data_IF_681431040118
#
_entry.id   IF_681431040118
#
_cell.length_a   1.000
_cell.length_b   1.000
_cell.length_c   1.000
_cell.angle_alpha   90.00
_cell.angle_beta   90.00
_cell.angle_gamma   90.00
#
_symmetry.space_group_name_H-M   'P 1'
#
loop_
_entity.id
_entity.type
_entity.pdbx_description
1 polymer ?
#
# COMPACT_ATOMS: atom_id res chain seq x y z
N UNK A 1 -19.02 -1.26 -15.23
CA UNK A 1 -17.93 -0.18 -14.75
C UNK A 1 -16.39 -0.91 -15.43
N UNK A 2 -16.43 -2.80 -15.24
CA UNK A 2 -14.62 -2.82 -15.80
C UNK A 2 -14.45 -2.67 -16.90
N UNK A 3 -15.26 -2.67 -18.29
CA UNK A 3 -15.24 -2.35 -19.40
C UNK A 3 -14.74 -0.89 -19.44
N UNK A 4 -15.60 0.07 -18.78
CA UNK A 4 -15.38 1.58 -18.65
C UNK A 4 -13.77 1.83 -18.49
N UNK A 5 -13.13 1.29 -17.39
CA UNK A 5 -11.69 1.20 -17.18
C UNK A 5 -10.84 0.47 -17.94
N UNK A 6 -11.16 -0.91 -18.63
CA UNK A 6 -9.89 -1.26 -19.24
C UNK A 6 -9.98 -0.28 -21.01
N UNK A 7 -11.07 0.60 -20.93
CA UNK A 7 -11.07 1.13 -22.38
C UNK A 7 -10.22 2.83 -22.23
N UNK A 8 -10.04 3.22 -20.97
CA UNK A 8 -9.62 4.24 -20.22
C UNK A 8 -8.27 3.98 -20.34
N UNK A 9 -7.53 2.42 -19.66
CA UNK A 9 -6.31 2.30 -19.38
C UNK A 9 -5.90 0.91 -20.10
N UNK A 10 -5.27 0.93 -21.17
CA UNK A 10 -4.46 -0.17 -21.93
C UNK A 10 -3.20 -0.08 -21.26
N UNK A 11 -2.91 -1.60 -20.69
CA UNK A 11 -1.97 -2.65 -20.02
C UNK A 11 -1.23 -1.75 -19.17
N UNK A 12 -2.61 -0.83 -18.54
CA UNK A 12 -1.99 -0.07 -16.85
C UNK A 12 -1.67 1.50 -17.43
N UNK A 13 -1.50 1.96 -18.82
CA UNK A 13 -1.37 2.67 -19.34
C UNK A 13 -2.57 3.82 -19.54
N UNK A 14 -2.92 5.32 -19.29
CA UNK A 14 -3.89 5.61 -19.61
C UNK A 14 -4.00 5.76 -21.31
N UNK A 15 -5.02 5.32 -21.33
CA UNK A 15 -5.65 5.29 -23.06
C UNK A 15 -5.64 6.62 -23.35
N UNK A 16 -5.37 6.94 -24.58
CA UNK A 16 -5.55 8.01 -25.62
C UNK A 16 -6.42 7.63 -27.06
N UNK A 17 -7.30 8.65 -27.14
CA UNK A 17 -7.22 8.27 -28.85
C UNK A 17 -6.78 8.33 -29.39
N UNK A 18 -6.45 7.89 -30.94
CA UNK A 18 -5.40 8.24 -31.94
C UNK A 18 -4.63 9.49 -32.46
N UNK A 19 -5.27 11.04 -32.06
CA UNK A 19 -5.18 12.23 -31.98
C UNK A 19 -5.45 12.90 -30.89
N UNK A 20 -5.02 11.92 -28.82
CA UNK A 20 -5.11 12.48 -27.88
C UNK A 20 -5.68 14.04 -28.04
N UNK A 21 -6.90 13.51 -28.41
CA UNK A 21 -8.35 15.27 -28.58
C UNK A 21 -9.15 14.82 -27.30
N UNK A 22 -8.90 13.19 -26.55
CA UNK A 22 -9.90 12.83 -25.13
C UNK A 22 -9.29 13.71 -24.22
N UNK A 23 -9.65 15.23 -24.01
CA UNK A 23 -9.18 16.05 -23.05
C UNK A 23 -10.51 16.86 -22.21
N UNK A 24 -10.69 16.26 -20.85
CA UNK A 24 -11.95 16.60 -20.44
C UNK A 24 -12.32 16.22 -18.82
N UNK A 25 -12.83 17.16 -18.37
CA UNK A 25 -13.34 16.60 -16.93
C UNK A 25 -13.61 15.34 -16.67
N UNK A 26 -14.38 14.65 -16.91
CA UNK A 26 -14.24 12.97 -17.14
C UNK A 26 -13.19 12.35 -17.10
N UNK A 27 -12.28 12.33 -18.01
CA UNK A 27 -11.43 12.00 -18.34
C UNK A 27 -10.62 12.33 -16.59
N UNK A 28 -10.24 13.41 -16.64
CA UNK A 28 -9.53 13.90 -15.37
C UNK A 28 -10.21 13.82 -14.12
N UNK A 29 -11.00 13.38 -13.96
CA UNK A 29 -11.67 12.61 -12.60
C UNK A 29 -11.32 10.96 -12.74
N UNK A 30 -11.29 10.54 -14.21
CA UNK A 30 -11.10 9.19 -13.86
C UNK A 30 -9.62 9.16 -13.70
N UNK A 31 -9.07 9.71 -13.94
CA UNK A 31 -7.04 9.78 -13.79
C UNK A 31 -6.69 10.02 -12.33
N UNK A 32 -7.41 11.34 -11.96
CA UNK A 32 -7.17 11.21 -10.92
C UNK A 32 -7.62 10.20 -9.55
N UNK A 33 -9.03 9.45 -9.83
CA UNK A 33 -9.69 8.37 -9.21
C UNK A 33 -8.61 7.10 -9.13
N UNK A 34 -7.80 7.14 -10.20
CA UNK A 34 -7.68 5.72 -10.54
C UNK A 34 -8.06 4.89 -10.89
N UNK A 35 -7.68 3.25 -11.11
CA UNK A 35 -8.51 2.24 -11.54
C UNK A 35 -7.97 0.76 -10.54
N UNK A 36 -7.92 1.34 -9.51
CA UNK A 36 -7.67 0.03 -8.53
C UNK A 36 -7.56 0.41 -7.31
N UNK A 37 -8.25 -0.15 -6.53
CA UNK A 37 -8.41 -0.31 -4.45
C UNK A 37 -6.64 -0.40 -4.37
N UNK A 38 -5.73 0.32 -3.63
CA UNK A 38 -4.32 0.74 -3.27
C UNK A 38 -4.84 0.80 -1.81
N UNK A 39 -3.22 -0.20 -0.88
CA UNK A 39 -3.13 -0.19 0.67
C UNK A 39 -1.28 0.14 0.60
N UNK A 40 -1.00 0.36 1.74
CA UNK A 40 0.68 0.57 2.34
C UNK A 40 1.11 -0.70 1.75
N UNK A 41 0.68 -1.61 1.04
CA UNK A 41 1.51 -2.92 0.53
C UNK A 41 1.93 -2.34 -1.08
N UNK A 42 1.47 -1.14 -2.13
CA UNK A 42 2.08 -0.90 -3.10
C UNK A 42 3.01 0.26 -2.91
N UNK A 43 3.59 0.68 -1.45
CA UNK A 43 4.47 1.31 -1.64
C UNK A 43 5.78 0.81 -1.11
N UNK A 44 6.68 0.73 -1.81
CA UNK A 44 7.74 -0.07 -1.71
C UNK A 44 8.87 0.55 -0.85
N UNK A 45 9.11 -0.12 -0.09
CA UNK A 45 10.54 0.27 0.77
C UNK A 45 11.71 -0.55 0.44
N UNK A 46 12.74 0.88 0.63
CA UNK A 46 13.98 0.41 0.33
C UNK A 46 14.81 -0.24 1.37
N UNK A 47 15.39 -1.66 0.51
CA UNK A 47 16.21 -2.10 1.21
C UNK A 47 17.18 -1.16 2.36
N UNK A 48 17.76 -1.38 3.73
CA UNK A 48 18.56 -0.53 4.18
C UNK A 48 19.43 -1.66 4.40
N UNK A 49 20.97 -1.56 4.10
CA UNK A 49 22.29 -2.36 4.36
C UNK A 49 22.36 -2.74 5.60
N UNK A 50 21.88 -2.06 6.36
CA UNK A 50 22.39 -2.31 8.04
C UNK A 50 21.59 -3.42 7.97
N UNK A 51 20.77 -4.26 7.10
CA UNK A 51 19.96 -5.44 7.38
C UNK A 51 20.51 -6.38 7.25
N UNK A 52 21.54 -6.41 6.42
CA UNK A 52 22.29 -7.55 5.79
C UNK A 52 24.03 -7.07 5.62
N UNK A 53 24.49 -8.34 6.06
CA UNK A 53 26.00 -8.99 6.79
C UNK A 53 26.57 -8.61 5.25
N UNK A 54 26.72 -7.12 5.15
CA UNK A 54 27.74 -6.37 3.59
C UNK A 54 29.16 -7.04 3.74
N UNK A 55 29.33 -7.85 4.64
CA UNK A 55 31.19 -8.71 5.04
C UNK A 55 31.34 -9.74 4.42
N UNK A 56 29.78 -10.23 3.80
CA UNK A 56 29.89 -11.85 2.84
C UNK A 56 29.31 -11.43 1.88
N UNK A 57 29.61 -13.00 1.07
CA UNK A 57 29.29 -12.78 -0.42
C UNK A 57 27.44 -13.04 -0.24
N UNK A 58 27.27 -13.90 0.53
CA UNK A 58 25.53 -14.13 1.01
C UNK A 58 25.33 -12.98 1.25
N UNK A 59 25.39 -12.38 1.97
CA UNK A 59 24.72 -10.65 2.51
C UNK A 59 24.51 -9.47 1.32
N UNK A 60 25.64 -9.50 0.55
CA UNK A 60 25.75 -8.73 -0.33
C UNK A 60 24.67 -9.55 -1.51
N UNK A 61 24.95 -10.40 -1.49
CA UNK A 61 23.55 -11.31 -2.71
C UNK A 61 22.21 -11.16 -2.00
N UNK A 62 22.07 -11.37 -0.98
CA UNK A 62 20.54 -10.98 -0.17
C UNK A 62 20.33 -9.33 -0.35
N UNK A 63 20.90 -8.23 -0.10
CA UNK A 63 21.05 -7.33 -0.34
C UNK A 63 20.56 -6.89 -2.22
N UNK A 64 21.23 -7.53 -2.68
CA UNK A 64 21.16 -6.86 -4.24
C UNK A 64 20.06 -8.05 -4.39
N UNK A 65 19.54 -8.86 -4.21
CA UNK A 65 17.86 -9.13 -4.82
C UNK A 65 17.01 -8.83 -4.14
N UNK A 66 17.04 -7.97 -2.67
CA UNK A 66 16.33 -7.05 -2.24
C UNK A 66 16.04 -6.57 -2.95
N UNK A 67 17.03 -5.52 -3.31
CA UNK A 67 17.23 -4.14 -4.17
C UNK A 67 16.25 -4.15 -5.32
N UNK A 68 16.27 -5.27 -5.96
CA UNK A 68 16.01 -5.76 -7.11
C UNK A 68 14.59 -5.93 -7.18
N UNK A 69 14.03 -6.20 -6.35
CA UNK A 69 12.56 -6.62 -5.73
C UNK A 69 12.21 -5.18 -5.39
N UNK A 70 12.73 -4.20 -4.79
CA UNK A 70 12.48 -2.79 -4.85
C UNK A 70 11.97 -2.43 -5.56
N UNK A 71 13.47 -2.56 -7.00
CA UNK A 71 13.31 -1.28 -8.55
C UNK A 71 12.23 -1.97 -8.99
N UNK A 72 11.53 -3.39 -9.00
CA UNK A 72 10.38 -3.65 -9.55
C UNK A 72 8.96 -3.02 -8.94
N UNK A 73 9.21 -3.14 -7.61
CA UNK A 73 7.99 -2.29 -6.97
C UNK A 73 7.72 -1.00 -7.22
N UNK A 74 8.96 -0.39 -7.14
CA UNK A 74 9.28 1.41 -7.47
C UNK A 74 8.78 1.32 -8.89
N UNK A 75 9.41 0.86 -10.09
CA UNK A 75 8.48 0.96 -11.14
C UNK A 75 7.01 0.69 -11.36
N UNK A 76 6.60 -0.37 -11.01
CA UNK A 76 4.94 -0.64 -10.51
C UNK A 76 4.39 0.33 -9.72
N UNK A 77 4.84 1.18 -8.90
CA UNK A 77 4.64 2.46 -7.72
C UNK A 77 4.41 3.50 -9.09
N UNK A 78 5.31 3.85 -9.70
CA UNK A 78 5.49 4.78 -10.38
C UNK A 78 4.63 4.82 -11.52
N UNK A 79 4.42 3.90 -12.21
CA UNK A 79 3.72 3.47 -13.29
C UNK A 79 2.08 3.61 -13.12
N UNK A 80 1.32 3.37 -12.12
CA UNK A 80 0.52 2.32 -12.18
C UNK A 80 -0.35 3.22 -10.58
N UNK A 81 -0.08 3.45 -9.61
CA UNK A 81 -0.40 4.59 -8.52
C UNK A 81 0.00 6.13 -8.46
N UNK A 82 1.05 6.21 -8.70
CA UNK A 82 1.77 8.13 -8.46
C UNK A 82 1.02 8.69 -9.35
N UNK A 83 0.55 8.37 -10.52
CA UNK A 83 -0.07 8.80 -11.97
C UNK A 83 -1.18 9.64 -11.26
N UNK A 84 -1.90 8.41 -10.66
CA UNK A 84 -3.36 9.09 -9.93
C UNK A 84 -2.96 9.89 -8.28
N UNK A 85 -3.58 10.87 -7.86
CA UNK A 85 -3.16 11.71 -7.11
C UNK A 85 -4.27 11.09 -5.73
N UNK A 86 -5.44 10.27 -6.53
CA UNK A 86 -6.40 9.60 -5.10
C UNK A 86 -5.53 8.40 -4.65
N UNK A 87 -5.15 7.39 -5.62
CA UNK A 87 -4.01 6.19 -4.85
C UNK A 87 -3.07 6.01 -4.29
N UNK A 88 -1.87 7.48 -4.65
CA UNK A 88 -1.09 7.60 -4.03
C UNK A 88 -0.97 7.99 -2.57
N UNK A 89 -1.93 9.16 -2.74
CA UNK A 89 -2.47 9.77 -1.41
C UNK A 89 -3.36 8.91 -0.50
N UNK A 90 -3.95 7.82 -0.80
CA UNK A 90 -4.94 6.56 -0.52
C UNK A 90 -3.56 5.32 0.41
N UNK A 91 -2.30 5.35 -0.41
CA UNK A 91 -1.51 4.70 -0.27
C UNK A 91 -0.36 4.74 0.56
N UNK A 92 -0.08 6.50 0.64
CA UNK A 92 0.70 6.91 1.99
C UNK A 92 0.32 7.37 2.92
N UNK A 93 -0.97 7.85 2.86
CA UNK A 93 -2.15 7.49 4.58
C UNK A 93 -2.20 6.28 4.93
N UNK A 94 -2.70 5.35 4.11
CA UNK A 94 -2.37 3.71 4.95
C UNK A 94 -1.12 3.50 4.87
N UNK A 95 0.06 3.77 4.99
CA UNK A 95 1.53 3.52 5.19
C UNK A 95 1.62 4.06 6.38
N UNK A 96 1.44 5.21 6.42
CA UNK A 96 1.67 6.15 7.93
C UNK A 96 0.61 5.25 8.95
N UNK A 97 -0.55 5.11 8.35
CA UNK A 97 -1.61 4.03 9.70
C UNK A 97 -1.17 2.77 10.07
N UNK A 98 -0.87 2.39 8.78
CA UNK A 98 -0.08 1.05 9.38
C UNK A 98 1.04 0.96 10.48
N UNK A 99 2.02 1.60 9.56
CA UNK A 99 3.23 2.05 10.62
C UNK A 99 2.96 2.16 12.25
N UNK A 100 2.00 3.17 12.72
CA UNK A 100 1.67 3.23 13.50
C UNK A 100 1.09 1.93 14.48
N UNK A 101 -0.12 1.90 13.68
CA UNK A 101 -0.70 0.66 14.08
C UNK A 101 0.43 -0.71 14.66
N UNK A 102 1.11 -1.62 13.43
CA UNK A 102 1.90 -2.07 14.16
C UNK A 102 3.29 -1.97 14.82
N UNK A 103 3.31 -0.62 14.98
CA UNK A 103 4.58 -0.69 15.83
C UNK A 103 3.95 -0.43 17.32
N UNK A 104 3.07 0.20 17.48
CA UNK A 104 1.90 0.24 18.55
C UNK A 104 1.65 -1.46 18.80
N UNK A 105 1.40 -2.52 18.48
CA UNK A 105 0.48 -3.25 18.69
C UNK A 105 2.21 -4.40 18.37
N UNK A 106 2.90 -3.85 18.06
CA UNK A 106 4.33 -4.90 18.69
C UNK A 106 5.00 -4.57 19.83
N UNK A 107 5.03 -3.31 20.16
CA UNK A 107 5.15 -3.02 21.51
C UNK A 107 4.50 -3.97 22.84
N UNK A 108 3.03 -3.73 22.35
CA UNK A 108 2.24 -4.04 23.34
C UNK A 108 1.60 -5.97 23.18
N UNK A 109 2.08 -6.73 22.30
CA UNK A 109 1.88 -7.47 21.41
C UNK A 109 3.68 -8.60 21.13
N UNK A 110 4.65 -8.29 21.56
CA UNK A 110 5.99 -8.62 21.34
C UNK A 110 6.13 -10.50 20.61
N UNK A 111 6.51 -10.59 19.89
CA UNK A 111 6.51 -11.82 19.01
C UNK A 111 7.94 -12.27 18.50
N UNK A 112 8.05 -13.53 18.28
CA UNK A 112 8.93 -14.23 18.44
C UNK A 112 8.63 -15.49 17.28
N UNK A 113 10.00 -15.62 16.24
CA UNK A 113 9.96 -17.04 15.35
C UNK A 113 10.35 -18.14 16.15
N UNK A 114 9.74 -19.22 16.02
CA UNK A 114 9.79 -20.63 16.58
C UNK A 114 9.77 -21.18 15.20
N UNK A 115 11.12 -22.03 15.16
CA UNK A 115 11.29 -23.27 14.43
C UNK A 115 10.50 -24.52 15.01
N UNK A 116 10.24 -25.43 14.07
CA UNK A 116 10.03 -26.65 14.54
C UNK A 116 9.82 -27.95 13.47
N UNK A 117 9.99 -28.70 13.66
CA UNK A 117 10.14 -30.27 12.98
C UNK A 117 8.33 -30.56 13.05
N UNK A 118 7.89 -30.28 13.44
CA UNK A 118 6.08 -30.76 13.42
C UNK A 118 5.03 -29.66 12.80
N UNK A 119 4.27 -29.59 12.31
CA UNK A 119 3.24 -28.28 12.12
C UNK A 119 2.62 -28.11 13.41
N UNK A 120 2.15 -27.15 14.24
CA UNK A 120 0.83 -27.03 14.59
C UNK A 120 -0.45 -27.16 14.35
N UNK A 121 -1.39 -27.45 14.83
CA UNK A 121 -2.19 -28.58 14.29
C UNK A 121 -3.69 -27.39 15.31
N UNK A 122 -4.41 -27.36 14.58
CA UNK A 122 -5.70 -26.70 14.82
C UNK A 122 -6.84 -27.91 15.60
N UNK A 123 -7.78 -27.57 16.39
CA UNK A 123 -8.56 -28.23 17.33
C UNK A 123 -9.13 -29.86 16.09
N UNK A 124 -9.42 -29.58 15.01
CA UNK A 124 -9.61 -30.13 14.30
C UNK A 124 -8.92 -31.34 13.84
N UNK A 125 -7.67 -31.35 14.08
CA UNK A 125 -6.43 -32.05 13.62
C UNK A 125 -5.42 -31.70 11.93
N UNK A 126 -5.66 -30.55 11.42
CA UNK A 126 -5.53 -29.84 10.75
C UNK A 126 -4.36 -29.20 10.83
N UNK A 127 -3.60 -29.05 9.83
CA UNK A 127 -2.29 -28.00 10.09
C UNK A 127 -2.60 -26.57 9.68
N UNK A 128 -1.87 -25.46 11.07
CA UNK A 128 -1.98 -24.42 11.19
C UNK A 128 -1.06 -24.12 10.19
N UNK A 129 -1.50 -22.93 8.99
CA UNK A 129 -0.13 -22.35 8.13
C UNK A 129 1.26 -22.17 8.53
N UNK A 130 2.10 -21.99 8.51
CA UNK A 130 3.47 -21.38 9.19
C UNK A 130 4.01 -20.26 8.27
N UNK A 131 4.56 -19.65 8.95
CA UNK A 131 4.74 -18.09 8.40
C UNK A 131 6.07 -18.54 7.42
N UNK A 132 6.78 -19.61 7.47
CA UNK A 132 8.15 -19.84 6.75
C UNK A 132 7.63 -21.75 6.42
N UNK A 133 8.04 -22.35 5.73
CA UNK A 133 8.46 -23.25 4.97
C UNK A 133 9.70 -23.57 4.80
N UNK A 134 10.67 -24.51 5.13
CA UNK A 134 11.92 -24.55 5.27
C UNK A 134 12.15 -26.39 4.44
N UNK A 135 12.98 -26.11 3.58
CA UNK A 135 13.26 -27.31 2.92
C UNK A 135 15.08 -27.39 3.00
N UNK A 136 15.77 -28.36 3.33
CA UNK A 136 17.11 -28.33 3.43
C UNK A 136 17.66 -29.50 2.61
N UNK A 137 16.99 -30.27 2.78
CA UNK A 137 17.10 -31.80 2.05
C UNK A 137 16.48 -32.26 0.74
N UNK A 138 16.55 -31.22 -0.27
CA UNK A 138 15.96 -31.12 -1.57
C UNK A 138 16.80 -31.36 -2.48
N UNK A 139 17.40 -32.46 -3.14
CA UNK A 139 18.01 -32.88 -4.38
C UNK A 139 17.63 -32.30 -5.75
N UNK A 140 17.25 -30.92 -6.06
CA UNK A 140 16.33 -30.62 -6.96
C UNK A 140 16.76 -28.68 -6.68
N UNK A 141 17.23 -28.10 -7.53
CA UNK A 141 17.38 -26.61 -7.76
C UNK A 141 16.08 -26.28 -7.78
N UNK A 142 15.19 -26.52 -8.77
CA UNK A 142 13.48 -25.70 -8.72
C UNK A 142 12.40 -26.62 -8.09
N UNK A 143 11.87 -26.27 -7.30
CA UNK A 143 10.53 -26.04 -7.34
C UNK A 143 9.50 -25.50 -7.76
N UNK A 144 7.84 -25.64 -7.49
CA UNK A 144 6.64 -24.80 -7.67
C UNK A 144 5.90 -24.53 -7.02
N UNK A 145 5.85 -23.26 -6.99
CA UNK A 145 4.70 -22.49 -5.82
C UNK A 145 3.10 -23.53 -6.28
N UNK A 146 2.13 -23.20 -5.55
CA UNK A 146 0.57 -23.68 -5.79
C UNK A 146 0.24 -22.98 -7.16
N UNK A 147 0.50 -22.19 -7.75
CA UNK A 147 0.24 -21.83 -8.93
C UNK A 147 1.11 -21.86 -9.99
N UNK A 148 1.85 -23.30 -10.02
CA UNK A 148 2.99 -23.76 -10.75
C UNK A 148 3.97 -22.65 -11.23
N UNK A 149 4.44 -21.62 -10.67
CA UNK A 149 5.64 -20.88 -10.62
C UNK A 149 7.17 -21.22 -10.02
N UNK A 150 7.78 -21.33 -10.92
CA UNK A 150 9.52 -21.67 -10.88
C UNK A 150 10.13 -20.91 -9.53
N UNK A 151 10.03 -21.26 -8.43
CA UNK A 151 10.70 -21.21 -7.38
C UNK A 151 12.32 -21.92 -7.08
N UNK A 152 12.80 -21.52 -7.44
CA UNK A 152 15.23 -21.37 -7.25
C UNK A 152 15.25 -21.32 -5.69
N UNK A 153 16.20 -22.75 -5.47
CA UNK A 153 16.88 -22.80 -4.39
C UNK A 153 18.31 -22.43 -4.22
N UNK A 154 18.85 -22.56 -3.12
CA UNK A 154 20.07 -22.08 -2.72
C UNK A 154 20.95 -23.38 -2.84
N UNK A 155 21.92 -24.02 -3.34
CA UNK A 155 22.85 -24.90 -3.60
C UNK A 155 23.55 -24.91 -2.40
N UNK A 156 23.60 -25.98 -1.61
CA UNK A 156 24.53 -26.32 -0.12
C UNK A 156 25.53 -26.61 -0.74
N UNK A 157 26.30 -27.22 -1.67
CA UNK A 157 27.55 -27.54 -1.88
C UNK A 157 27.32 -28.83 -2.41
N UNK A 158 26.40 -29.81 -1.09
CA UNK A 158 26.10 -31.33 -0.95
C UNK A 158 25.39 -31.48 -2.26
N UNK A 159 25.00 -31.48 -3.09
CA UNK A 159 23.96 -32.02 -3.96
C UNK A 159 22.51 -31.49 -3.69
N UNK A 160 22.39 -30.63 -2.33
CA UNK A 160 21.26 -30.63 -1.92
C UNK A 160 21.11 -28.79 -2.15
N UNK A 161 19.90 -28.40 -1.79
CA UNK A 161 19.18 -27.17 -2.17
C UNK A 161 18.19 -26.75 -0.80
N UNK A 162 18.83 -25.61 -0.46
CA UNK A 162 17.60 -25.11 0.49
C UNK A 162 16.96 -24.26 -0.12
N UNK A 163 15.44 -23.89 0.42
CA UNK A 163 14.66 -23.16 0.26
C UNK A 163 13.94 -22.21 1.40
N UNK A 164 12.94 -21.52 1.77
CA UNK A 164 12.51 -21.04 2.42
C UNK A 164 10.82 -20.04 1.83
N UNK A 165 10.09 -20.62 2.22
CA UNK A 165 8.76 -20.11 1.38
C UNK A 165 7.70 -19.46 2.69
N UNK A 166 7.04 -18.74 1.92
CA UNK A 166 5.66 -18.50 2.63
C UNK A 166 4.40 -19.42 2.34
N UNK A 167 4.44 -20.08 1.52
CA UNK A 167 3.91 -21.58 0.99
C UNK A 167 4.49 -22.78 0.83
N UNK A 168 3.61 -23.67 0.67
CA UNK A 168 3.83 -25.32 0.75
C UNK A 168 4.51 -25.09 -0.84
N UNK A 169 5.80 -25.98 -1.43
CA UNK A 169 6.38 -26.13 -2.29
C UNK A 169 6.01 -27.73 -3.67
N UNK A 170 5.97 -27.56 -4.36
CA UNK A 170 5.36 -28.87 -5.45
C UNK A 170 6.60 -29.36 -5.94
N UNK A 171 6.80 -30.65 -6.39
CA UNK A 171 7.96 -31.24 -7.11
C UNK A 171 7.80 -30.54 -8.63
N UNK A 172 6.82 -30.51 -9.29
CA UNK A 172 6.15 -30.03 -10.60
C UNK A 172 5.21 -29.19 -10.04
N UNK A 173 4.87 -28.51 -11.29
CA UNK A 173 3.35 -28.06 -11.58
C UNK A 173 2.36 -28.79 -11.36
N UNK A 174 1.74 -28.80 -10.61
CA UNK A 174 0.46 -29.44 -9.92
C UNK A 174 0.85 -30.75 -9.77
N UNK A 175 1.97 -31.00 -9.53
CA UNK A 175 1.97 -32.25 -8.96
C UNK A 175 2.45 -32.31 -7.04
N UNK A 176 3.13 -33.36 -6.47
CA UNK A 176 2.34 -33.92 -5.04
C UNK A 176 3.91 -32.68 -4.33
N UNK A 177 3.09 -32.37 -3.20
CA UNK A 177 3.97 -31.17 -2.10
C UNK A 177 5.37 -31.74 -1.93
N UNK A 178 6.44 -31.27 -1.90
CA UNK A 178 7.65 -31.48 -1.35
C UNK A 178 7.64 -31.62 0.19
N UNK A 179 8.11 -33.11 0.96
CA UNK A 179 8.15 -32.38 2.07
C UNK A 179 9.14 -31.79 3.16
N UNK A 180 8.20 -31.36 3.97
CA UNK A 180 8.79 -29.86 4.76
C UNK A 180 9.78 -30.24 6.09
N UNK A 181 10.76 -29.55 5.94
CA UNK A 181 11.76 -30.40 6.85
C UNK A 181 11.56 -29.89 8.28
N UNK A 182 11.24 -28.42 8.65
CA UNK A 182 10.73 -27.31 9.22
C UNK A 182 9.83 -26.28 8.69
N UNK A 183 9.17 -25.83 10.12
CA UNK A 183 8.20 -25.13 10.04
C UNK A 183 8.60 -23.53 11.22
N UNK A 184 8.50 -22.36 10.67
CA UNK A 184 8.28 -21.47 11.34
C UNK A 184 7.05 -20.85 11.68
N UNK A 185 6.90 -20.27 12.88
CA UNK A 185 5.74 -20.06 13.24
C UNK A 185 6.50 -18.49 13.89
N UNK A 186 5.54 -17.15 13.45
CA UNK A 186 5.22 -16.58 13.74
C UNK A 186 4.46 -16.05 15.57
N UNK A 187 4.68 -16.02 16.90
CA UNK A 187 4.03 -15.96 17.96
C UNK A 187 4.60 -15.23 18.85
N UNK A 188 3.14 -14.93 19.79
CA UNK A 188 3.65 -13.74 20.92
C UNK A 188 4.71 -14.73 21.85
N UNK A 189 5.69 -13.50 22.41
CA UNK A 189 6.48 -13.96 23.07
C UNK A 189 6.69 -13.77 24.77
N UNK A 190 6.06 -14.94 24.92
CA UNK A 190 5.66 -14.83 26.40
C UNK A 190 6.05 -14.19 27.70
N UNK A 191 7.47 -14.23 27.59
CA UNK A 191 8.50 -14.25 28.35
C UNK A 191 8.80 -12.75 28.30
N UNK A 192 8.78 -11.89 27.08
CA UNK A 192 8.62 -10.30 26.67
C UNK A 192 7.02 -9.78 26.54
N UNK A 193 5.79 -10.15 26.67
CA UNK A 193 4.82 -10.07 26.49
C UNK A 193 4.37 -9.15 28.20
N UNK A 194 3.53 -8.19 27.67
CA UNK A 194 2.89 -6.96 29.02
C UNK A 194 1.87 -8.25 28.98
N UNK A 195 0.64 -7.65 30.83
CA UNK A 195 -0.08 -8.46 30.88
C UNK A 195 -1.25 -7.44 31.30
N UNK A 196 -2.86 -7.54 31.35
CA UNK A 196 -3.62 -6.25 31.58
C UNK A 196 -3.43 -6.07 32.88
N UNK A 197 -4.30 -5.10 33.86
CA UNK A 197 -4.14 -4.78 35.27
C UNK A 197 -5.77 -5.60 35.30
N UNK A 198 -6.27 -6.11 34.40
CA UNK A 198 -7.61 -6.95 34.29
C UNK A 198 -7.67 -8.02 35.93
N UNK A 199 -8.46 -9.01 36.56
CA UNK A 199 -8.50 -9.72 37.24
C UNK A 199 -8.12 -11.07 36.50
N UNK A 200 -8.32 -11.38 34.98
CA UNK A 200 -7.86 -12.19 34.38
C UNK A 200 -6.40 -11.94 33.84
N UNK A 201 -5.84 -10.81 34.70
CA UNK A 201 -4.63 -10.53 33.98
C UNK A 201 -4.95 -10.54 31.85
N UNK A 202 -5.26 -10.30 31.15
CA UNK A 202 -5.56 -10.54 29.78
C UNK A 202 -3.29 -10.82 29.27
N UNK A 203 -3.24 -11.41 28.23
CA UNK A 203 -1.87 -11.58 27.66
C UNK A 203 -2.29 -10.88 26.25
N UNK A 204 -1.19 -10.41 26.05
CA UNK A 204 -0.92 -9.75 24.85
C UNK A 204 -1.80 -9.17 24.06
N UNK A 205 -2.81 -8.28 24.84
CA UNK A 205 -4.31 -7.59 24.10
C UNK A 205 -3.20 -6.87 22.78
N UNK A 206 -3.34 -6.68 21.55
CA UNK A 206 -3.75 -5.15 20.71
C UNK A 206 -4.04 -4.19 20.83
N UNK A 207 -3.79 -3.17 20.65
CA UNK A 207 -4.80 -1.98 20.94
C UNK A 207 -5.67 -1.70 19.53
N UNK A 208 -5.15 -1.96 18.02
CA UNK A 208 -6.05 -1.47 17.07
C UNK A 208 -5.82 -3.30 16.30
N UNK A 209 -6.93 -3.30 16.34
CA UNK A 209 -7.33 -4.76 16.13
C UNK A 209 -7.99 -4.75 14.25
N UNK A 210 -8.36 -5.87 13.60
CA UNK A 210 -8.94 -5.99 12.62
C UNK A 210 -10.28 -6.40 12.20
N UNK A 211 -10.93 -5.98 11.22
CA UNK A 211 -12.72 -6.35 11.57
C UNK A 211 -12.16 -7.72 11.16
N UNK A 212 -13.07 -8.51 11.37
CA UNK A 212 -12.83 -10.15 11.43
C UNK A 212 -11.97 -11.24 11.34
N UNK A 213 -10.73 -10.46 11.86
CA UNK A 213 -9.30 -11.08 11.38
C UNK A 213 -8.67 -10.96 13.15
N UNK A 214 -8.89 -11.82 14.05
CA UNK A 214 -8.05 -12.32 15.42
C UNK A 214 -6.84 -11.81 14.91
N UNK A 215 -5.82 -11.67 15.81
CA UNK A 215 -4.44 -11.35 16.16
C UNK A 215 -3.62 -12.59 16.03
N UNK A 216 -4.27 -13.26 16.59
CA UNK A 216 -3.80 -14.86 17.08
C UNK A 216 -4.14 -16.10 16.90
N UNK A 217 -3.99 -16.94 16.66
CA UNK A 217 -4.95 -18.51 16.34
C UNK A 217 -3.99 -18.97 17.59
N UNK A 218 -4.89 -19.08 18.51
CA UNK A 218 -4.25 -19.93 19.90
C UNK A 218 -4.60 -21.59 19.56
N UNK A 219 -3.52 -22.27 20.24
CA UNK A 219 -3.23 -23.56 20.02
C UNK A 219 -2.86 -24.00 21.02
N UNK A 220 -2.14 -25.33 20.98
CA UNK A 220 -1.89 -26.27 22.45
C UNK A 220 -0.52 -26.93 21.99
N UNK A 221 0.52 -26.17 23.04
CA UNK A 221 2.36 -26.53 22.88
C UNK A 221 2.24 -27.81 23.15
N UNK A 222 3.03 -28.40 23.45
CA UNK A 222 3.29 -29.79 23.39
C UNK A 222 3.72 -30.27 24.47
N UNK A 223 3.60 -29.73 25.75
CA UNK A 223 3.68 -29.60 27.12
C UNK A 223 2.53 -29.43 27.52
N UNK A 224 1.61 -28.72 26.36
CA UNK A 224 0.20 -28.70 26.94
C UNK A 224 -0.32 -27.02 27.38
N UNK A 225 0.69 -26.47 27.07
CA UNK A 225 0.36 -24.89 27.01
C UNK A 225 -0.27 -23.89 26.49
N UNK A 226 -0.66 -23.13 26.31
CA UNK A 226 -1.75 -22.26 25.22
C UNK A 226 -0.33 -21.59 24.09
N UNK A 227 -0.35 -21.73 23.09
CA UNK A 227 0.54 -20.77 22.19
C UNK A 227 -0.20 -19.57 21.43
N UNK A 228 -0.23 -18.88 21.11
CA UNK A 228 -0.16 -17.58 20.39
C UNK A 228 0.04 -17.65 19.06
N UNK A 229 -0.19 -17.92 18.28
CA UNK A 229 0.06 -18.06 16.83
C UNK A 229 0.19 -16.98 16.21
N UNK A 230 0.73 -16.10 15.37
CA UNK A 230 0.29 -15.10 14.22
C UNK A 230 -0.50 -15.31 13.34
N UNK A 231 -1.91 -14.68 13.52
CA UNK A 231 -2.81 -15.11 11.96
C UNK A 231 -2.04 -14.01 11.09
N UNK A 232 -1.33 -15.19 10.20
CA UNK A 232 -0.74 -14.85 8.88
C UNK A 232 -0.90 -13.54 8.43
N UNK A 233 -0.49 -12.60 7.67
CA UNK A 233 -0.87 -11.61 6.94
C UNK A 233 -0.67 -11.95 5.23
N UNK A 234 -1.83 -11.68 4.60
CA UNK A 234 -1.74 -12.17 3.00
C UNK A 234 -2.04 -10.82 2.40
N UNK A 235 -1.20 -10.59 1.71
CA UNK A 235 -1.66 -9.57 0.70
C UNK A 235 -2.54 -9.70 -0.01
N UNK A 236 -3.00 -10.47 -0.38
CA UNK A 236 -3.83 -10.75 -1.36
C UNK A 236 -5.04 -10.80 -0.66
N UNK A 237 -4.97 -11.10 0.76
CA UNK A 237 -6.72 -11.51 1.61
C UNK A 237 -6.60 -9.67 2.87
N UNK A 238 -7.68 -9.01 1.80
CA UNK A 238 -8.10 -7.54 2.49
C UNK A 238 -8.51 -7.82 3.59
N UNK A 239 -8.78 -8.51 4.44
CA UNK A 239 -9.37 -8.81 5.81
C UNK A 239 -8.02 -9.33 6.72
N UNK A 240 -7.00 -9.87 6.05
CA UNK A 240 -5.76 -10.28 6.93
C UNK A 240 -5.01 -8.56 7.08
N UNK A 241 -5.04 -7.57 6.82
CA UNK A 241 -3.76 -6.50 6.83
C UNK A 241 -4.75 -5.57 7.51
N UNK A 242 -3.74 -4.69 8.32
CA UNK A 242 -3.70 -3.94 9.16
C UNK A 242 -3.51 -2.31 8.27
N UNK A 243 -5.06 -2.12 7.73
CA UNK A 243 -5.39 -0.84 6.78
C UNK A 243 -6.17 -0.32 7.28
N UNK A 244 -6.38 0.70 6.38
CA UNK A 244 -7.64 1.94 6.60
C UNK A 244 -9.11 1.30 5.65
N UNK A 245 -9.92 1.19 6.87
CA UNK A 245 -11.08 0.28 6.06
C UNK A 245 -11.25 -1.06 6.90
N UNK A 246 -9.99 -1.38 7.49
CA UNK A 246 -10.05 -2.53 8.20
C UNK A 246 -9.20 -2.67 9.20
N UNK A 247 -9.75 -1.27 10.14
CA UNK A 247 -9.17 -1.00 11.21
C UNK A 247 -10.03 -0.85 12.28
N UNK A 248 -10.16 -0.95 13.54
CA UNK A 248 -10.81 -1.01 14.60
C UNK A 248 -10.02 -0.86 16.17
N UNK A 249 -10.63 0.25 16.91
CA UNK A 249 -9.96 0.06 18.40
C UNK A 249 -10.28 -1.55 18.61
N UNK A 250 -9.56 -2.80 19.21
CA UNK A 250 -9.42 -3.69 20.03
C UNK A 250 -11.12 -3.38 20.71
N UNK A 251 -12.22 -3.99 20.59
CA UNK A 251 -13.37 -4.09 21.29
C UNK A 251 -12.72 -4.61 22.92
N UNK A 252 -12.44 -4.92 22.98
CA UNK A 252 -12.21 -5.08 24.21
C UNK A 252 -11.20 -5.00 25.44
N UNK A 253 -10.30 -3.86 25.18
CA UNK A 253 -9.52 -3.14 25.46
C UNK A 253 -10.40 -1.32 25.20
N UNK A 254 -11.41 -1.48 24.37
CA UNK A 254 -12.40 -0.45 24.39
C UNK A 254 -13.29 -0.48 25.47
N UNK A 255 -13.79 -1.85 25.80
CA UNK A 255 -14.98 -1.96 27.06
C UNK A 255 -14.19 -1.70 28.58
N UNK A 256 -12.80 -2.33 28.31
CA UNK A 256 -11.72 -2.65 29.77
C UNK A 256 -10.49 -2.17 29.38
N UNK A 257 -10.48 -0.75 29.41
CA UNK A 257 -9.06 0.07 28.99
C UNK A 257 -7.66 -1.37 30.19
N UNK A 258 -8.42 -1.98 31.50
CA UNK A 258 -7.30 -2.57 32.20
C UNK A 258 -6.94 -3.70 31.41
N UNK A 259 -7.41 -4.25 30.64
CA UNK A 259 -6.64 -5.34 29.55
C UNK A 259 -5.49 -5.10 28.55
N UNK A 260 -5.09 -3.35 28.69
CA UNK A 260 -3.90 -3.25 27.73
C UNK A 260 -2.85 -3.55 28.26
N UNK A 261 -2.00 -3.86 27.59
CA UNK A 261 -1.06 -4.91 28.84
C UNK A 261 0.07 -4.02 28.90
N UNK A 262 -0.33 -3.38 30.19
CA UNK A 262 1.37 -2.34 30.42
C UNK A 262 1.14 -2.33 31.59
N UNK A 263 1.03 -3.86 32.34
CA UNK A 263 1.52 -4.30 33.40
C UNK A 263 2.80 -5.75 33.55
N UNK A 264 3.64 -6.03 34.33
CA UNK A 264 3.81 -7.38 34.60
C UNK A 264 3.29 -8.22 34.67
N UNK A 265 3.83 -9.71 34.72
CA UNK A 265 3.00 -10.84 35.45
C UNK A 265 2.82 -11.05 36.78
N UNK A 266 3.69 -9.96 37.53
CA UNK A 266 3.42 -9.61 39.25
C UNK A 266 2.21 -8.79 39.28
N UNK A 267 2.00 -8.08 38.31
CA UNK A 267 0.75 -6.93 38.36
C UNK A 267 1.42 -5.68 39.19
N UNK A 268 2.74 -5.14 38.27
CA UNK A 268 3.18 -3.73 38.45
C UNK A 268 3.38 -3.24 37.35
N UNK A 269 3.08 -1.87 37.19
CA UNK A 269 3.14 -0.83 36.06
C UNK A 269 4.59 -1.26 35.31
N UNK A 270 4.57 -1.61 33.71
CA UNK A 270 5.22 -1.58 33.21
C UNK A 270 5.75 -0.37 33.03
N UNK A 271 6.43 1.01 33.18
CA UNK A 271 6.90 1.89 33.08
C UNK A 271 7.88 1.64 31.57
N UNK A 272 8.66 0.74 31.39
CA UNK A 272 9.53 0.66 30.30
C UNK A 272 8.71 -0.10 29.04
N UNK A 273 7.73 -0.78 29.08
CA UNK A 273 6.59 -0.57 27.73
C UNK A 273 5.92 0.60 27.47
N UNK A 274 5.44 1.58 28.51
CA UNK A 274 5.17 2.59 28.68
C UNK A 274 5.90 4.09 27.88
N UNK A 275 7.27 3.76 28.15
CA UNK A 275 8.20 4.50 27.11
C UNK A 275 8.51 4.17 25.97
N UNK A 276 8.49 3.35 25.86
CA UNK A 276 8.89 2.80 24.31
C UNK A 276 7.27 3.21 23.33
N UNK A 277 6.21 3.09 23.99
CA UNK A 277 5.47 4.01 23.63
C UNK A 277 5.61 5.19 23.54
N UNK A 278 5.72 6.17 23.79
CA UNK A 278 6.31 7.51 23.58
C UNK A 278 7.37 7.41 22.98
N UNK A 279 8.71 6.72 23.17
CA UNK A 279 9.90 6.82 21.60
C UNK A 279 9.49 6.22 20.71
N UNK A 280 8.45 5.82 20.13
CA UNK A 280 7.86 5.53 18.71
C UNK A 280 7.68 7.09 18.03
N UNK A 281 7.58 7.99 18.46
CA UNK A 281 7.25 9.18 17.70
C UNK A 281 8.61 9.88 17.04
N UNK A 282 9.41 9.37 17.81
CA UNK A 282 11.01 9.73 17.06
C UNK A 282 11.51 8.54 16.66
N UNK A 283 10.96 7.76 16.31
CA UNK A 283 11.97 6.86 15.27
C UNK A 283 11.41 6.89 13.96
N UNK A 284 12.36 6.34 13.29
CA UNK A 284 12.21 6.39 11.52
C UNK A 284 11.73 4.97 11.44
N UNK A 285 10.21 5.64 10.13
CA UNK A 285 9.83 3.81 10.19
C UNK A 285 9.63 3.66 8.28
N UNK A 286 9.26 5.17 7.61
CA UNK A 286 9.38 4.84 6.07
C UNK A 286 9.27 6.07 5.36
N UNK A 287 10.28 5.93 3.95
CA UNK A 287 9.89 7.16 3.19
C UNK A 287 8.87 7.47 2.98
N UNK A 288 8.19 9.28 2.14
CA UNK A 288 7.44 9.07 2.03
C UNK A 288 6.66 8.85 0.41
N UNK A 289 7.77 8.50 -0.17
CA UNK A 289 7.61 7.82 -1.70
C UNK A 289 8.93 6.66 -2.21
N UNK A 290 8.65 6.22 -2.93
CA UNK A 290 9.77 5.33 -2.98
C UNK A 290 11.00 5.91 -3.72
N UNK A 291 11.32 7.25 -4.14
CA UNK A 291 12.18 8.46 -4.86
C UNK A 291 13.02 8.56 -3.33
N UNK A 292 12.44 8.64 -2.28
CA UNK A 292 12.96 8.89 -1.60
C UNK A 292 13.66 7.85 -0.40
N UNK A 293 15.07 8.25 -0.39
CA UNK A 293 15.48 7.22 0.17
C UNK A 293 15.84 7.34 1.79
N UNK A 294 15.52 8.54 2.42
CA UNK A 294 15.66 9.13 3.89
C UNK A 294 14.31 9.06 4.49
N UNK A 295 13.70 7.53 5.53
CA UNK A 295 13.02 7.31 6.43
C UNK A 295 12.87 8.67 7.24
N UNK A 296 11.97 9.25 7.37
CA UNK A 296 10.58 10.23 8.32
C UNK A 296 9.97 9.11 9.69
N UNK A 297 10.34 10.31 10.76
CA UNK A 297 9.33 9.72 11.61
C UNK A 297 8.22 9.87 11.67
N UNK A 298 7.21 10.04 12.22
CA UNK A 298 5.23 9.70 12.18
C UNK A 298 5.14 10.88 12.17
N UNK A 299 5.74 12.00 12.63
CA UNK A 299 5.20 13.44 12.25
C UNK A 299 6.01 14.27 11.24
N UNK A 300 6.86 13.81 10.89
CA UNK A 300 7.97 14.23 9.72
C UNK A 300 7.25 14.17 8.65
N UNK A 301 6.97 12.53 8.66
CA UNK A 301 5.56 11.79 6.89
C UNK A 301 5.02 12.57 6.98
N UNK A 302 4.01 12.86 8.26
CA UNK A 302 2.53 13.27 7.91
C UNK A 302 2.71 14.82 7.35
N UNK A 303 3.23 15.68 8.01
CA UNK A 303 3.79 16.79 7.42
C UNK A 303 4.19 17.09 6.33
N UNK A 304 5.50 15.87 5.74
CA UNK A 304 5.38 16.07 4.23
C UNK A 304 4.92 15.66 3.25
N UNK A 305 3.68 14.82 3.84
CA UNK A 305 2.98 13.96 2.95
C UNK A 305 1.74 15.01 2.90
N UNK A 306 1.68 16.04 4.17
CA UNK A 306 0.67 16.93 3.33
C UNK A 306 1.35 18.17 2.88
N UNK A 307 2.33 18.45 2.89
CA UNK A 307 3.02 19.56 2.37
C UNK A 307 3.30 19.19 0.87
N UNK A 308 3.71 17.96 0.52
CA UNK A 308 3.45 17.57 -0.84
C UNK A 308 2.13 17.52 -1.83
N UNK A 309 0.59 16.96 -0.89
CA UNK A 309 -0.14 17.59 -1.89
C UNK A 309 -0.73 19.16 -1.68
N UNK A 310 -0.37 19.60 -0.95
CA UNK A 310 -0.68 21.04 -0.63
C UNK A 310 -0.19 21.55 -1.74
N UNK A 311 1.20 21.60 -2.07
CA UNK A 311 2.17 22.03 -3.28
C UNK A 311 1.23 21.33 -4.55
N UNK A 312 1.17 20.66 -4.38
CA UNK A 312 0.38 19.70 -6.07
C UNK A 312 -0.72 20.36 -6.08
N UNK A 313 -1.88 20.71 -5.18
CA UNK A 313 -3.21 21.27 -5.18
C UNK A 313 -2.49 22.90 -5.81
N UNK A 314 -1.59 23.61 -5.26
CA UNK A 314 -1.63 24.98 -5.48
C UNK A 314 -1.31 25.00 -6.78
N UNK A 315 -0.14 24.06 -7.21
CA UNK A 315 0.36 23.95 -9.00
C UNK A 315 -0.86 23.75 -9.84
N UNK A 316 -1.61 22.68 -9.23
CA UNK A 316 -2.54 22.51 -10.27
C UNK A 316 -3.72 23.68 -10.05
N UNK A 317 -4.08 24.34 -9.39
CA UNK A 317 -4.69 25.61 -9.05
C UNK A 317 -4.39 26.94 -10.22
N UNK A 318 -2.88 26.55 -10.25
CA UNK A 318 -2.16 27.84 -10.54
C UNK A 318 -2.37 27.84 -12.25
N UNK A 319 -1.98 26.41 -12.29
CA UNK A 319 -2.40 25.79 -14.00
C UNK A 319 -3.72 26.14 -14.90
N UNK A 320 -4.68 25.83 -13.59
CA UNK A 320 -5.49 25.93 -13.95
C UNK A 320 -6.44 27.71 -14.48
N UNK A 321 -5.90 28.27 -13.63
CA UNK A 321 -5.91 29.34 -13.60
C UNK A 321 -5.14 30.30 -14.66
N UNK A 322 -4.10 29.81 -14.95
CA UNK A 322 -3.28 30.56 -16.51
C UNK A 322 -3.74 30.07 -17.53
N UNK A 323 -4.22 28.63 -17.96
CA UNK A 323 -5.37 28.09 -18.62
C UNK A 323 -6.84 28.56 -19.36
N UNK A 324 -7.56 29.24 -17.65
CA UNK A 324 -8.47 30.00 -18.12
C UNK A 324 -7.99 31.60 -19.01
N UNK A 325 -6.85 31.71 -18.13
CA UNK A 325 -6.45 33.51 -18.74
C UNK A 325 -5.86 32.92 -20.08
N UNK A 326 -5.81 32.17 -20.73
CA UNK A 326 -5.58 31.78 -22.18
C UNK A 326 -6.45 31.44 -23.01
N UNK A 327 -7.43 30.82 -22.35
CA UNK A 327 -8.76 30.70 -22.93
C UNK A 327 -9.76 31.97 -23.36
N UNK A 328 -9.62 32.66 -22.34
CA UNK A 328 -9.87 33.82 -22.34
C UNK A 328 -9.56 34.79 -23.20
N UNK A 329 -7.91 35.27 -23.56
CA UNK A 329 -6.93 35.56 -24.38
C UNK A 329 -7.56 35.66 -26.26
N UNK A 330 -8.08 33.69 -26.12
CA UNK A 330 -8.16 33.22 -27.57
C UNK A 330 -9.48 33.41 -28.20
N UNK A 331 -10.32 33.81 -27.18
CA UNK A 331 -11.72 34.03 -27.14
C UNK A 331 -11.94 35.57 -27.71
N UNK A 332 -11.03 35.95 -26.62
CA UNK A 332 -10.93 37.22 -27.63
C UNK A 332 -10.34 37.93 -28.52
N UNK A 333 -9.31 37.00 -29.01
CA UNK A 333 -8.89 37.18 -30.14
C UNK A 333 -9.90 36.64 -31.28
N UNK A 334 -10.71 35.61 -31.04
CA UNK A 334 -11.59 35.59 -31.95
C UNK A 334 -13.06 35.89 -31.92
N UNK A 335 -12.96 36.92 -31.07
CA UNK A 335 -14.61 37.80 -31.03
C UNK A 335 -13.56 38.72 -31.75
N UNK A 336 -12.59 39.27 -31.77
CA UNK A 336 -11.82 40.64 -32.83
C UNK A 336 -11.79 40.56 -34.07
N UNK A 337 -11.82 39.11 -34.37
CA UNK A 337 -11.84 38.37 -35.91
C UNK A 337 -12.90 38.23 -36.59
N UNK A 338 -13.87 37.72 -35.52
CA UNK A 338 -14.91 37.05 -36.21
C UNK A 338 -16.14 37.88 -35.53
N UNK A 339 -16.26 38.66 -34.81
CA UNK A 339 -16.78 39.94 -34.02
C UNK A 339 -17.74 41.08 -35.59
N UNK A 340 -18.78 40.97 -35.60
CA UNK A 340 -19.35 42.18 -36.43
C UNK A 340 -19.38 43.04 -35.49
N UNK A 341 -18.95 44.49 -36.01
CA UNK A 341 -19.28 45.73 -35.00
C UNK A 341 -20.44 45.46 -35.22
N UNK A 342 -21.14 46.59 -34.41
CA UNK A 342 -22.74 46.67 -34.74
C UNK A 342 -22.92 48.30 -35.29
N UNK A 343 -21.45 48.55 -35.08
CA UNK A 343 -21.41 50.52 -35.19
C UNK A 343 -21.58 50.00 -37.22
N UNK A 344 -20.71 48.82 -37.34
CA UNK A 344 -20.25 49.07 -38.71
C UNK A 344 -21.39 48.35 -39.78
N UNK A 345 -21.83 47.19 -38.88
CA UNK A 345 -23.19 46.86 -39.26
C UNK A 345 -24.31 47.94 -39.78
N UNK A 346 -24.74 48.82 -38.60
CA UNK A 346 -25.46 49.82 -38.63
C UNK A 346 -25.26 50.58 -39.96
N UNK A 347 -23.48 51.27 -39.95
CA UNK A 347 -23.49 52.05 -41.35
C UNK A 347 -23.57 51.35 -42.61
N UNK A 348 -23.53 49.88 -43.12
CA UNK A 348 -24.00 49.16 -43.68
C UNK A 348 -25.62 49.57 -44.09
N UNK A 349 -26.24 49.25 -42.90
CA UNK A 349 -27.85 49.22 -42.99
C UNK A 349 -28.19 50.27 -43.16
N UNK A 350 -27.36 51.32 -43.16
CA UNK A 350 -28.21 53.06 -43.47
C UNK A 350 -27.96 53.44 -45.30
N UNK A 351 -26.62 52.75 -45.55
CA UNK A 351 -26.05 52.51 -46.85
C UNK A 351 -26.87 51.90 -47.89
N UNK A 352 -27.48 50.69 -46.78
CA UNK A 352 -28.05 49.92 -48.35
C UNK A 352 -29.54 50.57 -47.98
N UNK A 353 -30.41 51.31 -47.34
CA UNK A 353 -31.47 51.86 -46.73
C UNK A 353 -31.33 53.01 -47.58
N UNK A 354 -30.52 53.44 -47.89
CA UNK A 354 -30.29 55.16 -48.57
C UNK A 354 -30.19 54.55 -50.24
N UNK A 355 -29.50 53.78 -50.47
CA UNK A 355 -29.03 52.82 -52.21
C UNK A 355 -30.98 52.04 -52.10
N UNK A 356 -32.03 51.67 -51.38
CA UNK A 356 -33.14 51.46 -51.77
C UNK A 356 -33.75 52.32 -52.14
N UNK A 357 -33.28 53.18 -51.20
CA UNK A 357 -34.52 54.48 -50.92
C UNK A 357 -34.67 55.58 -52.49
N UNK A 358 -32.90 55.65 -53.12
CA UNK A 358 -32.49 55.89 -54.01
C UNK A 358 -33.37 55.40 -55.17
N UNK A 359 -32.53 53.40 -55.18
CA UNK A 359 -33.86 52.97 -56.29
C UNK A 359 -35.07 53.00 -56.52
N UNK A 360 -35.72 53.03 -55.48
CA UNK A 360 -37.16 53.15 -55.62
C UNK A 360 -37.82 54.61 -56.54
N UNK A 361 -37.44 55.58 -56.03
CA UNK A 361 -37.24 56.75 -56.64
C UNK A 361 -36.81 56.77 -57.90
N UNK A 362 -35.97 56.19 -58.59
CA UNK A 362 -35.64 55.83 -59.81
C UNK A 362 -36.83 54.86 -60.69
N UNK A 363 -37.52 54.01 -60.02
CA UNK A 363 -38.36 53.27 -60.55
C UNK A 363 -39.73 54.01 -60.77
N UNK A 364 -40.25 55.06 -59.87
CA UNK A 364 -41.14 55.56 -59.60
C UNK A 364 -41.41 56.77 -60.48
N UNK A 365 -40.33 57.12 -61.44
CA UNK A 365 -40.46 58.06 -62.19
C UNK A 365 -40.25 58.00 -63.63
#
# INVERSE_FOLDING_TARGET
WPSYERDVYEDGKLASNADDTDKGQLKGLIIARGNMVVDYTVVPVAPDSNDYDMSTEEGRTAYQQAYNEYAKQQEYYNTYVEPSAILSAMAGFDKLVNGIVERINGILCPEKTETRTNPYLNADGSEIQADTYIYNSVDKAVLYDRYGREVTGTDNGDGTYSYASGEKLYESAGGAAVTVDSYEYLMLDMDKTGYGMDDNKTVGTELFSRIGTDRYIKTTGDNGETIYLRNNLNETDYESLYKLGNLKINPEAAQNVGKIPLSTVQGKEDFDRAKELVDIWDEKFASLNPDMYAKSDYMSFYNNYIGEYATMGKALYNYVGNQTTMVDGYDNQRLQSEGVSSDEELEKMIKYQQAYNAASRYVNV
#
